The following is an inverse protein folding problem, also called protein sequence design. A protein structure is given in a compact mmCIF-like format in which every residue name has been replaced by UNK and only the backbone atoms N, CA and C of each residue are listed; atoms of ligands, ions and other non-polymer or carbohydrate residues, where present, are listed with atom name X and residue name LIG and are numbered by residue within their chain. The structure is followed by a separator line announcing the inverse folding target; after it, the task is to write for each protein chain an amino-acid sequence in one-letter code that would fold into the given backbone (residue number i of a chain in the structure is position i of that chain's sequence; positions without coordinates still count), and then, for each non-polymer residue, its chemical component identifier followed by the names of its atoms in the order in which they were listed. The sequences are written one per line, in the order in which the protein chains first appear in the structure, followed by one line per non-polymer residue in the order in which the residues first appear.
data_IF_895775141299
#
_entry.id   IF_895775141299
#
_cell.length_a   1.000
_cell.length_b   1.000
_cell.length_c   1.000
_cell.angle_alpha   90.00
_cell.angle_beta   90.00
_cell.angle_gamma   90.00
#
_symmetry.space_group_name_H-M   'P 1'
#
loop_
_entity.id
_entity.type
_entity.pdbx_description
1 polymer ?
#
# COMPACT_ATOMS: atom_id res chain seq x y z
N UNK A 1 37.59 -41.73 35.74
CA UNK A 1 37.86 -42.57 34.97
C UNK A 1 37.46 -42.74 33.67
N UNK A 2 37.94 -41.90 32.99
CA UNK A 2 38.56 -42.44 31.61
C UNK A 2 37.85 -43.14 30.80
N UNK A 3 37.26 -42.91 29.48
CA UNK A 3 37.47 -42.67 28.24
C UNK A 3 36.95 -42.36 27.25
N UNK A 4 38.10 -41.78 26.67
CA UNK A 4 37.15 -41.27 24.81
C UNK A 4 37.35 -42.02 24.39
N UNK A 5 36.95 -42.27 22.90
CA UNK A 5 36.71 -42.66 21.62
C UNK A 5 36.60 -41.83 20.96
N UNK A 6 37.13 -41.63 19.73
CA UNK A 6 36.85 -40.39 18.78
C UNK A 6 36.78 -40.82 17.58
N UNK A 7 36.65 -40.09 16.33
CA UNK A 7 36.79 -40.25 15.02
C UNK A 7 36.00 -41.29 14.09
N UNK A 8 35.75 -40.41 12.98
CA UNK A 8 35.14 -40.73 11.49
C UNK A 8 35.09 -39.68 10.89
N UNK A 9 36.07 -38.94 9.98
CA UNK A 9 36.26 -38.15 9.30
C UNK A 9 36.29 -39.26 7.71
N UNK A 10 34.97 -38.49 6.43
CA UNK A 10 35.24 -38.90 5.68
C UNK A 10 34.87 -37.79 4.43
N UNK A 11 35.81 -37.23 3.92
CA UNK A 11 35.76 -36.33 2.88
C UNK A 11 35.54 -36.93 1.75
N UNK A 12 34.35 -36.54 0.86
CA UNK A 12 34.45 -36.62 -0.82
C UNK A 12 34.21 -35.68 -1.46
N UNK A 13 35.33 -35.18 -1.88
CA UNK A 13 35.34 -34.10 -2.90
C UNK A 13 35.83 -34.80 -4.24
N UNK A 14 34.79 -34.56 -5.50
CA UNK A 14 34.46 -34.79 -6.54
C UNK A 14 34.40 -33.09 -7.65
N UNK A 15 35.15 -33.25 -8.22
CA UNK A 15 35.97 -32.01 -9.35
C UNK A 15 35.09 -32.67 -10.14
N UNK A 16 34.62 -31.30 -10.57
CA UNK A 16 33.87 -31.34 -12.25
C UNK A 16 34.07 -29.94 -12.59
N UNK A 17 34.61 -29.78 -13.42
CA UNK A 17 35.05 -28.33 -13.96
C UNK A 17 34.43 -28.86 -15.20
N UNK A 18 33.52 -27.56 -16.36
CA UNK A 18 33.76 -26.80 -17.30
C UNK A 18 32.17 -26.24 -17.78
N UNK A 19 32.85 -24.98 -18.27
CA UNK A 19 32.20 -24.37 -19.52
C UNK A 19 31.34 -22.83 -18.77
N UNK A 20 31.77 -22.00 -19.59
CA UNK A 20 31.38 -20.64 -19.84
C UNK A 20 30.33 -20.51 -20.86
N UNK A 21 28.77 -19.99 -19.82
CA UNK A 21 27.76 -19.59 -20.70
C UNK A 21 26.87 -18.56 -19.92
N UNK A 22 27.03 -17.06 -20.41
CA UNK A 22 26.07 -16.01 -20.54
C UNK A 22 25.53 -16.17 -19.01
N UNK A 23 25.23 -15.01 -18.43
CA UNK A 23 24.60 -14.66 -17.03
C UNK A 23 22.84 -13.59 -17.66
N UNK A 24 22.44 -14.93 -17.37
CA UNK A 24 21.01 -14.34 -17.03
C UNK A 24 20.82 -14.55 -15.76
N UNK A 25 20.62 -12.76 -15.16
CA UNK A 25 20.26 -12.56 -13.39
C UNK A 25 18.74 -13.58 -13.56
N UNK A 26 19.03 -14.56 -13.16
CA UNK A 26 17.52 -15.13 -12.48
C UNK A 26 17.78 -14.24 -11.21
N UNK A 27 16.60 -13.65 -11.36
CA UNK A 27 15.99 -13.17 -9.74
C UNK A 27 15.41 -14.18 -9.14
N UNK A 28 16.46 -15.10 -8.22
CA UNK A 28 15.83 -16.45 -7.17
C UNK A 28 14.59 -15.65 -6.79
N UNK A 29 13.35 -15.69 -7.27
CA UNK A 29 12.21 -16.10 -6.66
C UNK A 29 12.44 -17.18 -5.14
N UNK A 30 12.99 -16.56 -3.89
CA UNK A 30 13.03 -17.59 -2.95
C UNK A 30 11.35 -17.36 -2.65
N UNK A 31 10.81 -18.88 -2.97
CA UNK A 31 9.63 -19.21 -2.69
C UNK A 31 10.22 -19.59 -1.05
N UNK A 32 9.96 -19.05 -0.09
CA UNK A 32 9.91 -19.43 1.20
C UNK A 32 7.98 -19.36 1.68
N UNK A 33 8.28 -20.19 2.36
CA UNK A 33 6.62 -20.92 2.33
C UNK A 33 5.97 -20.26 2.94
N UNK A 34 4.51 -19.65 1.93
CA UNK A 34 3.88 -18.85 2.20
C UNK A 34 2.95 -19.63 2.92
N UNK A 35 3.04 -20.97 3.41
CA UNK A 35 1.89 -21.51 3.72
C UNK A 35 1.51 -21.31 5.14
N UNK A 36 2.24 -20.14 5.91
CA UNK A 36 2.14 -19.78 7.47
C UNK A 36 1.49 -18.38 7.67
N UNK A 37 2.08 -17.74 6.66
CA UNK A 37 2.13 -16.35 7.21
C UNK A 37 0.74 -15.72 6.93
N UNK A 38 0.49 -14.96 8.21
CA UNK A 38 -1.01 -14.69 8.56
C UNK A 38 -0.91 -13.00 8.22
N UNK A 39 -1.47 -12.68 7.10
CA UNK A 39 -1.79 -11.65 6.47
C UNK A 39 -2.92 -10.72 7.10
N UNK A 40 -3.07 -9.88 7.69
CA UNK A 40 -4.60 -9.15 8.57
C UNK A 40 -4.58 -7.78 7.10
N UNK A 41 -5.60 -7.80 6.50
CA UNK A 41 -5.75 -6.38 5.60
C UNK A 41 -7.01 -5.82 6.45
N UNK A 42 -6.87 -4.55 6.56
CA UNK A 42 -7.64 -3.47 7.42
C UNK A 42 -8.10 -2.48 6.12
N UNK A 43 -9.82 -2.35 6.13
CA UNK A 43 -10.25 -1.42 5.21
C UNK A 43 -10.93 -0.54 5.81
N UNK A 44 -11.09 0.41 5.56
CA UNK A 44 -11.71 2.14 6.22
C UNK A 44 -13.38 1.30 6.10
N UNK A 45 -13.69 1.10 5.04
CA UNK A 45 -15.20 0.87 4.60
C UNK A 45 -15.72 -0.27 3.99
N UNK A 46 -16.47 -0.87 4.01
CA UNK A 46 -16.58 -2.22 3.25
C UNK A 46 -17.56 -1.76 1.91
N UNK A 47 -18.26 -0.64 2.27
CA UNK A 47 -19.13 -0.58 1.18
C UNK A 47 -18.67 0.59 0.19
N UNK A 48 -17.38 0.52 0.12
CA UNK A 48 -16.68 1.60 -1.18
C UNK A 48 -16.73 0.89 -2.01
N UNK A 49 -17.44 1.12 -3.67
CA UNK A 49 -17.27 0.52 -4.67
C UNK A 49 -15.98 0.07 -5.34
N UNK A 50 -14.96 0.98 -5.47
CA UNK A 50 -13.83 1.17 -5.47
C UNK A 50 -12.68 0.32 -5.06
N UNK A 51 -12.94 0.64 -3.65
CA UNK A 51 -12.30 -0.51 -2.46
C UNK A 51 -12.65 -2.09 -2.47
N UNK A 52 -14.01 -2.17 -3.43
CA UNK A 52 -14.50 -3.71 -3.53
C UNK A 52 -13.79 -4.22 -4.65
N UNK A 53 -13.38 -3.39 -5.66
CA UNK A 53 -12.49 -3.96 -6.72
C UNK A 53 -11.54 -4.14 -6.48
N UNK A 54 -10.38 -3.30 -5.48
CA UNK A 54 -9.38 -3.53 -5.02
C UNK A 54 -9.02 -4.44 -4.23
N UNK A 55 -10.09 -4.93 -3.09
CA UNK A 55 -9.92 -6.19 -2.52
C UNK A 55 -9.96 -7.68 -3.21
N UNK A 56 -10.81 -7.44 -4.26
CA UNK A 56 -11.24 -8.62 -5.07
C UNK A 56 -9.75 -9.23 -5.76
N UNK A 57 -8.95 -8.05 -6.31
CA UNK A 57 -7.68 -7.86 -6.96
C UNK A 57 -6.96 -8.20 -6.02
N UNK A 58 -6.67 -7.82 -4.96
CA UNK A 58 -5.62 -8.04 -3.75
C UNK A 58 -5.99 -9.30 -3.30
N UNK A 59 -6.99 -9.99 -2.91
CA UNK A 59 -7.40 -11.05 -2.11
C UNK A 59 -7.17 -12.30 -4.06
N UNK A 60 -7.38 -12.18 -4.71
CA UNK A 60 -6.17 -12.80 -6.02
C UNK A 60 -4.99 -13.19 -6.11
N UNK A 61 -4.29 -12.14 -5.87
CA UNK A 61 -3.08 -12.07 -5.64
C UNK A 61 -2.52 -12.65 -4.55
N UNK A 62 -2.84 -12.21 -3.51
CA UNK A 62 -2.55 -13.68 -2.65
C UNK A 62 -3.15 -14.73 -2.54
N UNK A 63 -3.80 -15.48 -2.63
CA UNK A 63 -4.31 -16.18 -3.74
C UNK A 63 -3.07 -17.03 -4.49
N UNK A 64 -2.83 -16.48 -5.33
CA UNK A 64 -1.82 -16.95 -6.31
C UNK A 64 -0.43 -17.47 -5.56
N UNK A 65 -0.11 -16.59 -4.22
CA UNK A 65 0.90 -16.88 -3.32
C UNK A 65 0.51 -17.88 -2.31
N UNK A 66 -0.91 -18.43 -2.47
CA UNK A 66 -1.17 -19.09 -1.36
C UNK A 66 -1.00 -18.94 0.04
N UNK A 67 -1.68 -17.35 0.27
CA UNK A 67 -2.19 -16.78 1.32
C UNK A 67 -3.76 -16.62 1.46
N UNK A 68 -4.00 -16.77 2.10
CA UNK A 68 -5.51 -16.45 2.78
C UNK A 68 -5.46 -15.09 3.63
N UNK A 69 -5.50 -14.14 2.94
CA UNK A 69 -5.95 -12.77 4.48
C UNK A 69 -7.42 -12.76 4.60
N UNK A 70 -7.06 -12.09 6.48
CA UNK A 70 -7.93 -11.91 7.03
C UNK A 70 -8.42 -10.54 6.49
N UNK A 71 -9.65 -10.47 6.25
CA UNK A 71 -10.11 -9.23 5.40
C UNK A 71 -10.70 -8.54 6.89
N UNK A 72 -10.51 -7.39 7.78
CA UNK A 72 -11.20 -6.65 8.44
C UNK A 72 -11.99 -5.14 8.03
N UNK A 73 -13.12 -4.66 8.78
CA UNK A 73 -13.42 -3.44 8.38
C UNK A 73 -13.45 -2.40 9.31
N UNK A 74 -13.76 -1.78 9.15
CA UNK A 74 -13.50 -0.50 10.34
C UNK A 74 -15.06 0.29 10.33
N UNK A 75 -15.68 0.19 9.30
CA UNK A 75 -17.11 1.28 9.14
C UNK A 75 -16.77 2.65 9.52
N UNK A 76 -15.71 2.84 9.08
CA UNK A 76 -15.86 4.41 9.31
C UNK A 76 -15.14 4.73 10.40
N UNK A 77 -14.97 4.11 10.91
CA UNK A 77 -14.55 3.80 12.72
C UNK A 77 -12.97 4.01 12.78
N UNK A 78 -11.71 4.95 13.19
CA UNK A 78 -10.54 4.90 13.74
C UNK A 78 -10.33 3.90 14.83
N UNK A 79 -11.12 4.52 15.79
CA UNK A 79 -10.67 3.30 17.14
C UNK A 79 -11.07 2.02 16.92
N UNK A 80 -12.10 1.91 15.93
CA UNK A 80 -12.71 0.59 15.59
C UNK A 80 -11.53 -0.39 15.00
N UNK A 81 -10.69 0.02 13.86
CA UNK A 81 -9.91 -0.08 13.54
C UNK A 81 -8.17 -0.11 14.46
N UNK A 82 -7.92 0.36 15.08
CA UNK A 82 -7.19 0.84 15.69
C UNK A 82 -7.06 -0.59 16.82
N UNK A 83 -8.48 -0.86 16.99
CA UNK A 83 -8.40 -1.78 18.05
C UNK A 83 -8.52 -3.07 17.59
N UNK A 84 -8.71 -3.62 16.08
CA UNK A 84 -8.92 -4.55 14.85
C UNK A 84 -7.70 -4.80 14.84
N UNK A 85 -6.84 -3.92 14.61
CA UNK A 85 -4.86 -3.90 14.44
C UNK A 85 -4.72 -4.52 15.91
N UNK A 86 -5.07 -3.58 17.11
CA UNK A 86 -4.10 -4.70 18.24
C UNK A 86 -4.37 -5.84 18.42
N UNK A 87 -5.63 -6.09 18.00
CA UNK A 87 -6.67 -8.04 18.32
C UNK A 87 -5.35 -8.82 16.93
N UNK A 88 -5.30 -8.14 15.84
CA UNK A 88 -4.70 -8.79 14.90
C UNK A 88 -2.77 -9.17 15.39
N UNK A 89 -2.25 -7.99 16.12
CA UNK A 89 -1.03 -8.60 16.41
C UNK A 89 -1.22 -9.15 17.93
N UNK A 90 -2.35 -9.60 18.51
CA UNK A 90 -2.25 -10.45 19.24
C UNK A 90 -2.75 -11.54 19.17
N UNK A 91 -3.12 -11.69 18.04
CA UNK A 91 -3.62 -12.93 17.59
C UNK A 91 -2.49 -13.54 16.40
N UNK A 92 -1.01 -12.80 16.58
CA UNK A 92 0.09 -13.32 15.86
C UNK A 92 0.17 -12.97 14.13
N UNK A 93 -0.70 -11.69 13.88
CA UNK A 93 -0.57 -11.16 12.29
C UNK A 93 1.33 -10.74 12.02
N UNK A 94 1.75 -11.73 11.40
CA UNK A 94 2.71 -11.65 10.86
C UNK A 94 3.03 -10.09 9.28
N UNK A 95 2.15 -9.61 9.02
CA UNK A 95 2.34 -8.72 8.07
C UNK A 95 0.56 -7.90 8.51
N UNK A 96 0.57 -6.29 8.77
CA UNK A 96 -0.69 -5.18 8.22
C UNK A 96 -0.66 -4.68 6.76
N UNK A 97 -1.74 -4.73 6.40
CA UNK A 97 -2.05 -4.16 5.34
C UNK A 97 -3.43 -3.17 5.82
N UNK A 98 -2.93 -2.06 5.24
CA UNK A 98 -3.90 -1.06 6.25
C UNK A 98 -4.27 0.15 5.28
N UNK A 99 -5.41 0.72 5.03
CA UNK A 99 -6.20 1.60 4.49
C UNK A 99 -6.76 2.21 5.75
N UNK A 100 -6.37 3.20 6.43
CA UNK A 100 -7.12 3.71 7.32
C UNK A 100 -7.72 4.75 7.22
N UNK A 101 -8.30 5.13 8.05
CA UNK A 101 -10.27 5.23 8.37
C UNK A 101 -9.58 6.62 8.12
N UNK A 102 -8.75 7.55 8.69
CA UNK A 102 -8.32 9.23 8.68
C UNK A 102 -7.29 9.35 7.94
N UNK A 103 -7.71 9.61 6.41
CA UNK A 103 -6.99 9.76 5.68
C UNK A 103 -5.77 11.25 5.85
N UNK A 104 -4.78 10.90 5.69
CA UNK A 104 -3.56 12.12 6.04
C UNK A 104 -3.45 12.21 7.33
N UNK A 105 -4.07 11.80 8.25
CA UNK A 105 -3.22 12.01 9.66
C UNK A 105 -2.38 11.04 10.14
N UNK A 106 -1.17 11.55 9.96
CA UNK A 106 0.01 11.16 10.86
C UNK A 106 0.24 10.43 11.62
N UNK A 107 -0.38 11.32 12.86
CA UNK A 107 -0.52 10.64 13.94
C UNK A 107 -0.87 9.68 14.03
N UNK A 108 -2.58 9.11 13.46
CA UNK A 108 -2.70 7.68 13.39
C UNK A 108 -2.29 6.73 12.87
N UNK A 109 -1.14 7.28 11.60
CA UNK A 109 -0.39 6.33 10.99
C UNK A 109 0.84 6.20 12.17
N UNK A 110 1.39 6.36 12.84
CA UNK A 110 2.12 6.49 14.15
C UNK A 110 1.79 5.93 15.20
N UNK A 111 0.84 6.05 15.42
CA UNK A 111 -0.20 5.25 16.50
C UNK A 111 -0.19 3.63 15.67
N UNK A 112 -0.21 3.61 14.88
CA UNK A 112 -0.53 2.11 14.16
C UNK A 112 0.64 1.54 14.18
N UNK A 113 1.86 2.32 13.51
CA UNK A 113 3.31 1.70 13.48
C UNK A 113 3.84 1.65 14.91
N UNK A 114 3.25 1.98 16.03
CA UNK A 114 4.10 2.04 17.42
C UNK A 114 3.27 0.79 17.90
N UNK A 115 1.84 0.55 17.52
CA UNK A 115 1.17 -0.97 18.07
C UNK A 115 2.13 -2.01 17.14
N UNK A 116 2.23 -1.85 15.85
CA UNK A 116 3.03 -3.01 15.22
C UNK A 116 4.60 -3.77 15.45
N UNK A 117 4.82 -2.34 16.09
CA UNK A 117 6.55 -2.44 16.70
C UNK A 117 7.48 -3.61 15.49
N UNK A 118 8.06 -4.28 15.40
CA UNK A 118 8.84 -4.69 13.99
C UNK A 118 7.50 -5.71 13.24
N UNK A 119 6.64 -5.58 13.31
CA UNK A 119 5.60 -6.45 12.14
C UNK A 119 5.68 -5.31 10.97
N UNK A 120 5.79 -5.44 9.62
CA UNK A 120 5.82 -4.70 8.49
C UNK A 120 4.58 -4.22 8.30
N UNK A 121 4.03 -3.04 8.39
CA UNK A 121 2.95 -2.00 7.15
C UNK A 121 3.27 -1.76 6.37
N UNK A 122 2.01 -2.09 5.48
CA UNK A 122 1.79 -1.51 4.10
C UNK A 122 0.62 -0.75 4.14
N UNK A 123 0.80 0.46 4.32
CA UNK A 123 -0.56 1.33 4.22
C UNK A 123 -0.48 1.41 2.71
N UNK A 124 -1.94 1.58 2.16
CA UNK A 124 -2.30 1.53 1.03
C UNK A 124 -3.24 2.48 0.58
N UNK A 125 -4.31 3.14 -0.59
CA UNK A 125 -5.08 4.09 -1.39
C UNK A 125 -5.09 5.39 -0.55
N UNK A 126 -5.37 5.77 1.12
CA UNK A 126 -5.30 6.68 1.61
C UNK A 126 -4.15 7.29 2.09
N UNK A 127 -3.95 8.65 2.01
CA UNK A 127 -2.58 9.37 2.16
C UNK A 127 -2.11 9.21 4.03
N UNK A 128 -1.08 8.80 4.02
CA UNK A 128 -0.73 8.25 5.76
C UNK A 128 -0.59 9.71 6.30
N UNK A 129 -0.19 11.13 5.46
CA UNK A 129 0.45 12.08 5.94
C UNK A 129 -0.29 13.30 4.89
N UNK A 130 -0.01 14.51 4.86
CA UNK A 130 -0.42 15.66 4.49
C UNK A 130 1.06 16.35 4.32
N UNK A 131 1.41 17.40 3.14
CA UNK A 131 2.85 18.29 3.14
C UNK A 131 3.72 17.62 3.25
N UNK A 132 3.83 16.30 3.05
CA UNK A 132 5.21 16.00 3.26
C UNK A 132 5.15 15.13 4.52
N UNK A 133 4.52 15.08 5.55
CA UNK A 133 4.80 14.20 6.72
C UNK A 133 4.62 12.73 6.56
N UNK A 134 4.01 12.61 5.24
CA UNK A 134 4.09 11.00 4.94
C UNK A 134 5.92 10.56 4.48
N UNK A 135 6.10 11.49 4.25
CA UNK A 135 7.68 10.73 3.76
C UNK A 135 8.59 10.86 4.84
N UNK A 136 8.09 11.75 6.28
CA UNK A 136 8.98 11.54 7.07
C UNK A 136 8.66 10.21 8.04
N UNK A 137 7.33 9.88 7.82
CA UNK A 137 7.17 8.81 8.62
C UNK A 137 7.92 7.16 7.96
N UNK A 138 7.63 6.95 6.75
CA UNK A 138 8.29 6.29 5.49
C UNK A 138 9.52 6.19 5.97
N UNK A 139 10.46 7.62 5.73
CA UNK A 139 12.01 7.14 6.25
C UNK A 139 12.03 6.88 7.69
N UNK A 140 11.49 7.03 8.49
CA UNK A 140 11.79 6.94 9.77
C UNK A 140 11.90 5.58 10.47
N UNK A 141 10.77 4.64 9.48
CA UNK A 141 10.89 3.08 9.75
C UNK A 141 10.88 2.18 8.50
N UNK A 142 11.66 1.12 8.69
CA UNK A 142 12.11 -0.05 7.45
C UNK A 142 11.30 -1.04 7.04
N UNK A 143 10.31 -1.05 8.49
CA UNK A 143 9.43 -2.08 7.71
C UNK A 143 8.11 -1.32 7.55
N UNK A 144 8.08 -0.13 7.08
CA UNK A 144 6.59 0.66 6.33
C UNK A 144 6.79 1.09 5.16
N UNK A 145 5.50 0.15 3.92
CA UNK A 145 5.38 1.49 3.19
C UNK A 145 4.11 1.89 2.95
N UNK A 146 4.38 2.19 1.43
CA UNK A 146 3.58 2.70 1.25
C UNK A 146 2.65 3.01 -0.14
N UNK A 147 1.60 2.58 -0.57
CA UNK A 147 1.05 2.47 -2.21
C UNK A 147 -0.39 2.93 -2.15
N UNK A 148 0.11 3.66 -2.66
CA UNK A 148 -1.24 4.99 -3.31
C UNK A 148 -0.60 5.64 -4.50
N UNK A 149 -1.62 6.53 -5.00
CA UNK A 149 -1.82 8.00 -5.94
C UNK A 149 -1.15 9.33 -5.35
N UNK A 150 -0.11 9.76 -6.10
CA UNK A 150 0.30 11.27 -5.96
C UNK A 150 -1.25 12.00 -6.05
N UNK A 151 -1.95 12.52 -5.21
CA UNK A 151 -2.77 13.13 -5.28
C UNK A 151 -2.84 14.72 -5.97
N UNK A 152 -1.61 15.60 -5.48
CA UNK A 152 -1.56 16.25 -6.15
C UNK A 152 -0.99 16.25 -7.57
N UNK A 153 -0.25 15.44 -8.49
CA UNK A 153 -0.09 14.87 -10.03
C UNK A 153 -1.21 14.37 -10.20
N UNK A 154 -2.02 14.02 -10.03
CA UNK A 154 -3.69 13.55 -10.66
C UNK A 154 -4.39 14.92 -10.75
N UNK A 155 -4.20 15.85 -9.59
CA UNK A 155 -5.18 17.22 -9.62
C UNK A 155 -4.12 18.26 -11.13
N UNK A 156 -2.86 18.24 -11.16
CA UNK A 156 -2.35 18.54 -12.49
C UNK A 156 -2.72 18.06 -13.52
N UNK A 157 -2.75 16.51 -13.75
CA UNK A 157 -3.28 16.16 -15.33
C UNK A 157 -4.53 16.10 -15.21
N UNK A 158 -5.52 16.23 -14.56
CA UNK A 158 -6.46 16.34 -14.63
C UNK A 158 -6.90 17.74 -15.16
N UNK A 159 -6.64 18.91 -14.39
CA UNK A 159 -6.52 20.10 -14.85
C UNK A 159 -5.64 20.56 -16.32
N UNK A 160 -4.68 19.70 -16.78
CA UNK A 160 -4.75 19.73 -18.03
C UNK A 160 -5.00 19.37 -18.76
N UNK A 161 -6.38 18.04 -18.78
CA UNK A 161 -6.78 17.08 -19.73
C UNK A 161 -8.00 18.02 -19.95
N UNK A 162 -8.61 19.06 -18.60
CA UNK A 162 -9.48 19.90 -18.57
C UNK A 162 -9.02 20.95 -19.79
N UNK A 163 -8.31 21.93 -19.45
CA UNK A 163 -7.80 22.35 -20.15
C UNK A 163 -7.44 22.54 -21.83
N UNK A 164 -6.79 21.92 -22.11
CA UNK A 164 -6.72 21.48 -23.48
C UNK A 164 -8.35 21.23 -24.32
N UNK A 165 -9.22 19.88 -23.28
CA UNK A 165 -9.75 20.19 -24.19
C UNK A 165 -11.34 21.44 -24.29
N UNK A 166 -10.95 22.56 -22.99
CA UNK A 166 -11.88 23.50 -23.25
C UNK A 166 -11.19 24.63 -24.46
N UNK A 167 -9.83 24.28 -24.63
CA UNK A 167 -9.04 25.16 -25.59
C UNK A 167 -9.39 24.50 -27.12
N UNK A 168 -9.51 23.37 -27.47
CA UNK A 168 -9.65 22.78 -28.34
C UNK A 168 -11.10 23.29 -28.91
N UNK A 169 -12.19 23.15 -28.11
CA UNK A 169 -13.49 23.36 -28.18
C UNK A 169 -14.31 24.61 -27.83
N UNK A 170 -13.49 26.04 -27.78
CA UNK A 170 -13.63 27.07 -27.13
C UNK A 170 -15.12 27.62 -27.64
N UNK A 171 -15.38 27.67 -29.30
CA UNK A 171 -16.13 28.42 -30.05
C UNK A 171 -17.50 27.39 -29.22
N UNK A 172 -17.26 26.05 -28.68
CA UNK A 172 -18.62 25.23 -28.84
C UNK A 172 -18.93 25.15 -27.27
N UNK A 173 -18.04 25.76 -26.07
CA UNK A 173 -17.99 25.33 -24.85
C UNK A 173 -18.47 27.22 -24.27
N UNK A 174 -18.23 28.14 -24.88
CA UNK A 174 -18.33 29.51 -24.89
C UNK A 174 -20.04 29.60 -25.32
N UNK A 175 -21.07 28.74 -24.99
CA UNK A 175 -22.03 29.14 -25.26
C UNK A 175 -22.90 30.20 -25.25
N UNK A 176 -22.52 31.18 -24.42
CA UNK A 176 -23.23 32.72 -24.33
C UNK A 176 -22.55 33.44 -25.18
N UNK A 177 -21.51 33.00 -25.99
CA UNK A 177 -20.05 33.83 -26.40
C UNK A 177 -19.56 35.63 -25.51
N UNK A 178 -19.55 35.35 -24.62
CA UNK A 178 -19.16 36.25 -23.63
C UNK A 178 -17.57 36.27 -23.78
N UNK A 179 -16.99 35.53 -24.24
CA UNK A 179 -15.31 35.60 -23.78
C UNK A 179 -14.83 34.63 -22.99
N UNK A 180 -16.02 33.79 -22.06
CA UNK A 180 -15.83 33.60 -20.74
C UNK A 180 -16.08 31.82 -21.14
N UNK A 181 -15.32 30.86 -20.19
CA UNK A 181 -15.84 29.44 -20.15
C UNK A 181 -16.45 29.16 -18.21
N UNK A 182 -17.77 29.35 -17.95
CA UNK A 182 -18.22 29.31 -16.50
C UNK A 182 -18.12 27.70 -16.82
N UNK A 183 -17.91 27.06 -15.24
CA UNK A 183 -17.81 25.76 -14.70
C UNK A 183 -18.33 25.79 -13.53
N UNK A 184 -18.86 24.58 -13.02
CA UNK A 184 -18.99 24.40 -11.61
C UNK A 184 -18.10 23.17 -10.80
N UNK A 185 -16.71 22.82 -10.37
CA UNK A 185 -16.28 22.24 -9.77
C UNK A 185 -17.17 21.46 -8.43
N UNK A 186 -17.05 20.28 -8.59
CA UNK A 186 -17.20 19.29 -7.70
C UNK A 186 -16.42 18.79 -7.19
N UNK A 187 -16.59 19.08 -5.49
CA UNK A 187 -15.62 18.43 -4.64
C UNK A 187 -15.99 17.19 -4.07
N UNK A 188 -14.76 16.17 -4.28
CA UNK A 188 -15.93 15.20 -2.57
C UNK A 188 -15.26 15.63 -1.22
N UNK A 189 -15.44 14.33 -0.69
CA UNK A 189 -15.74 14.84 0.35
C UNK A 189 -14.26 15.68 1.71
N UNK A 190 -14.71 16.71 2.39
CA UNK A 190 -14.28 17.88 3.00
C UNK A 190 -12.85 17.13 3.66
N UNK A 191 -12.85 15.92 4.60
CA UNK A 191 -11.99 15.30 5.24
C UNK A 191 -11.26 14.15 4.17
N UNK A 192 -12.00 14.42 3.13
CA UNK A 192 -10.49 13.44 2.33
C UNK A 192 -8.98 14.25 1.72
N UNK A 193 -8.05 14.02 2.18
CA UNK A 193 -7.31 14.77 1.58
C UNK A 193 -6.94 14.36 0.29
N UNK A 194 -7.11 13.50 -0.69
CA UNK A 194 -7.22 13.35 -2.04
C UNK A 194 -8.04 14.61 -2.72
N UNK A 195 -9.18 14.45 -2.09
CA UNK A 195 -9.92 15.23 -3.02
C UNK A 195 -9.77 16.96 -3.04
N UNK A 196 -9.45 17.05 -1.55
CA UNK A 196 -8.29 18.10 -1.31
C UNK A 196 -7.71 19.13 -2.50
N UNK A 197 -6.48 17.75 -2.64
CA UNK A 197 -5.12 17.83 -3.12
C UNK A 197 -5.98 17.92 -4.71
N UNK A 198 -6.28 17.35 -5.27
CA UNK A 198 -7.30 17.01 -6.51
C UNK A 198 -7.35 18.18 -6.52
N UNK A 199 -8.03 18.84 -5.91
CA UNK A 199 -8.84 20.18 -6.23
C UNK A 199 -7.83 21.71 -6.38
N UNK A 200 -7.06 21.42 -5.60
CA UNK A 200 -6.11 22.42 -5.24
C UNK A 200 -5.06 23.05 -6.62
N UNK A 201 -4.95 21.68 -7.08
CA UNK A 201 -4.02 21.29 -8.02
C UNK A 201 -4.39 20.81 -9.29
#
# INVERSE_FOLDING_TARGET
MKKFIALGLAAVMALGLTACGEKTTDAGSSSAAADDTKVVVFWYDESDVYLGSVRDAMNKEFEALGITPDNQFAANNQTTQLDQIKTAIAGGADVLVVNQVTSGASDTAEDIIAAAGDIPVVFFNRAIGTDGSDVDVLEANETIAFIGTDAPDAGHMQGKMIGEYLLANYDAVDINKDGKISYAMMKGDEANVEASFRTQY
#
